data_IF_407866652808
#
_entry.id   IF_407866652808
#
_cell.length_a   1.000
_cell.length_b   1.000
_cell.length_c   1.000
_cell.angle_alpha   90.00
_cell.angle_beta   90.00
_cell.angle_gamma   90.00
#
_symmetry.space_group_name_H-M   'P 1'
#
loop_
_entity.id
_entity.type
_entity.pdbx_description
1 polymer ?
#
# COMPACT_ATOMS: atom_id res chain seq x y z
N UNK A 1 -2.13 -1.83 -33.97
CA UNK A 1 -2.76 -0.31 -33.07
C UNK A 1 -2.99 -0.99 -31.63
N UNK A 2 -2.47 0.45 -31.33
CA UNK A 2 -2.32 0.70 -29.47
C UNK A 2 -1.14 -0.08 -28.88
N UNK A 3 -0.07 0.46 -29.19
CA UNK A 3 1.29 0.35 -28.36
C UNK A 3 1.28 1.71 -27.44
N UNK A 4 0.81 1.43 -26.76
CA UNK A 4 0.72 2.68 -25.26
C UNK A 4 2.42 2.66 -24.49
N UNK A 5 2.83 3.67 -24.92
CA UNK A 5 4.26 4.01 -24.40
C UNK A 5 3.96 3.88 -22.65
N UNK A 6 4.50 2.52 -21.85
CA UNK A 6 4.44 2.87 -20.62
C UNK A 6 5.73 3.32 -20.34
N UNK A 7 5.81 4.92 -20.62
CA UNK A 7 6.57 6.01 -19.92
C UNK A 7 6.06 6.55 -18.79
N UNK A 8 5.95 5.97 -17.73
CA UNK A 8 5.42 6.35 -16.14
C UNK A 8 6.28 6.04 -15.09
N UNK A 9 7.64 6.30 -14.83
CA UNK A 9 8.31 5.93 -14.23
C UNK A 9 8.23 7.42 -13.57
N UNK A 10 7.83 7.98 -13.21
CA UNK A 10 7.48 9.30 -11.93
C UNK A 10 8.97 9.19 -11.70
N UNK A 11 10.05 10.81 -11.73
CA UNK A 11 11.23 10.96 -11.64
C UNK A 11 10.91 11.32 -9.89
N UNK A 12 11.05 10.15 -8.82
CA UNK A 12 11.33 9.92 -7.49
C UNK A 12 12.35 9.88 -7.35
N UNK A 13 13.52 10.65 -8.21
CA UNK A 13 15.21 10.41 -7.92
C UNK A 13 15.19 11.09 -6.82
N UNK A 14 14.77 12.39 -6.73
CA UNK A 14 15.43 13.56 -5.99
C UNK A 14 14.39 14.21 -4.99
N UNK A 15 14.70 14.44 -3.88
CA UNK A 15 13.88 15.17 -2.32
C UNK A 15 14.96 16.03 -2.67
N UNK A 16 14.70 17.54 -2.74
CA UNK A 16 15.37 18.70 -2.73
C UNK A 16 14.36 19.20 -1.49
N UNK A 17 15.75 20.20 -0.64
CA UNK A 17 15.24 21.33 0.43
C UNK A 17 14.35 22.40 -0.61
N UNK A 18 13.65 22.63 0.39
CA UNK A 18 12.35 23.93 -0.52
C UNK A 18 11.27 22.73 -1.12
N UNK A 19 11.07 21.87 -1.22
CA UNK A 19 10.11 21.36 -2.33
C UNK A 19 8.59 20.99 -1.45
N UNK A 20 7.47 21.48 -1.75
CA UNK A 20 6.07 21.73 -1.17
C UNK A 20 6.01 20.10 -1.51
N UNK A 21 6.16 19.12 -0.44
CA UNK A 21 5.10 17.86 -0.55
C UNK A 21 3.84 17.64 -0.10
N UNK A 22 3.00 16.66 -0.38
CA UNK A 22 1.82 16.73 0.25
C UNK A 22 2.10 14.96 1.16
N UNK A 23 0.96 15.32 2.00
CA UNK A 23 0.81 13.65 2.76
C UNK A 23 -0.35 13.05 2.25
N UNK A 24 -0.73 12.18 2.17
CA UNK A 24 -1.86 11.61 2.43
C UNK A 24 -1.81 11.02 4.07
N UNK A 25 -3.16 11.82 4.62
CA UNK A 25 -3.61 11.38 6.04
C UNK A 25 -4.17 9.96 5.96
N UNK A 26 -3.97 8.59 7.12
CA UNK A 26 -4.66 7.61 7.43
C UNK A 26 -5.64 8.20 8.09
N UNK A 27 -6.72 8.31 7.91
CA UNK A 27 -8.36 8.14 8.81
C UNK A 27 -8.39 9.52 8.16
N UNK A 28 -8.35 10.11 7.31
CA UNK A 28 -9.01 11.19 6.66
C UNK A 28 -9.01 11.69 5.33
N UNK A 29 -9.93 11.73 4.55
CA UNK A 29 -10.24 11.72 3.00
C UNK A 29 -9.41 13.27 3.03
N UNK A 30 -8.38 13.06 2.40
CA UNK A 30 -7.88 14.48 1.75
C UNK A 30 -6.05 14.37 2.06
N UNK A 31 -5.65 15.22 1.26
CA UNK A 31 -4.54 15.44 1.08
C UNK A 31 -3.79 17.13 1.93
N UNK A 32 -3.21 16.80 3.20
CA UNK A 32 -2.19 18.38 3.13
C UNK A 32 -1.13 18.45 2.86
N UNK A 33 -0.40 19.85 2.59
CA UNK A 33 0.65 20.48 2.33
C UNK A 33 1.34 20.84 3.00
N UNK A 34 2.44 19.97 2.74
CA UNK A 34 3.71 20.24 3.86
C UNK A 34 4.67 21.27 3.29
N UNK A 35 5.89 21.90 4.11
CA UNK A 35 6.88 22.53 3.33
C UNK A 35 8.24 21.55 3.55
N UNK A 36 9.04 21.17 2.86
CA UNK A 36 10.52 20.60 3.74
C UNK A 36 11.50 21.52 4.08
N UNK A 37 11.64 21.46 5.06
CA UNK A 37 12.90 22.44 5.59
C UNK A 37 13.83 21.92 5.84
N UNK A 38 14.30 20.84 6.23
CA UNK A 38 15.63 19.86 5.64
C UNK A 38 15.73 18.54 5.39
N UNK A 39 16.60 17.92 5.20
CA UNK A 39 16.68 16.44 4.93
C UNK A 39 18.30 16.14 5.20
N UNK A 40 17.87 15.32 5.95
CA UNK A 40 19.36 14.70 6.11
C UNK A 40 19.46 13.23 6.05
N UNK A 41 20.58 13.08 6.18
CA UNK A 41 21.05 11.28 5.55
C UNK A 41 22.18 11.22 6.75
N UNK A 42 22.40 10.07 7.65
CA UNK A 42 22.75 9.29 8.13
C UNK A 42 23.43 10.17 9.29
N UNK A 43 22.33 10.90 9.47
CA UNK A 43 22.91 12.52 10.29
C UNK A 43 23.75 14.09 9.39
N UNK A 44 23.80 13.76 8.41
CA UNK A 44 24.29 15.35 7.85
C UNK A 44 23.23 15.55 7.06
N UNK A 45 23.09 16.56 7.50
CA UNK A 45 22.24 17.67 6.63
C UNK A 45 22.29 17.62 4.96
N UNK A 46 21.80 16.98 3.65
CA UNK A 46 22.12 17.11 2.59
C UNK A 46 20.99 17.89 1.79
N UNK A 47 21.75 18.74 0.75
CA UNK A 47 20.72 19.29 -0.50
C UNK A 47 19.79 18.38 -0.82
N UNK A 48 19.87 17.39 -0.81
CA UNK A 48 19.04 16.28 -1.98
C UNK A 48 19.59 15.12 -1.19
N UNK A 49 18.35 14.08 -1.10
CA UNK A 49 18.54 12.79 -0.88
C UNK A 49 17.93 12.42 -2.43
N UNK A 50 18.25 11.02 -2.54
CA UNK A 50 18.11 9.91 -4.13
C UNK A 50 17.26 8.61 -3.11
N UNK A 51 16.51 8.36 -4.26
CA UNK A 51 15.25 6.98 -4.20
C UNK A 51 16.34 6.22 -3.45
N UNK A 52 16.10 5.83 -2.40
CA UNK A 52 16.70 4.30 -1.59
C UNK A 52 17.18 4.73 0.21
N UNK A 53 17.90 5.77 0.05
CA UNK A 53 18.08 6.85 1.23
C UNK A 53 16.92 6.42 2.42
N UNK A 54 17.52 6.26 3.63
CA UNK A 54 17.00 6.45 4.78
C UNK A 54 17.20 7.67 5.39
N UNK A 55 16.24 8.79 4.99
CA UNK A 55 15.94 10.27 5.53
C UNK A 55 15.44 10.58 6.73
N UNK A 56 16.05 11.96 7.67
CA UNK A 56 15.36 12.12 8.68
C UNK A 56 15.14 13.51 7.79
N UNK A 57 13.52 13.91 7.45
CA UNK A 57 12.56 15.36 7.22
C UNK A 57 12.25 15.80 8.13
N UNK A 58 12.84 17.30 8.07
CA UNK A 58 12.21 18.80 9.09
C UNK A 58 11.26 19.01 8.21
N UNK A 59 9.76 18.62 8.49
CA UNK A 59 8.67 19.35 7.95
C UNK A 59 8.60 21.21 8.45
N UNK A 60 7.91 21.70 7.44
CA UNK A 60 6.64 22.89 8.55
C UNK A 60 5.40 23.12 7.68
N UNK A 61 4.77 23.63 8.34
CA UNK A 61 3.22 24.52 7.62
C UNK A 61 2.01 22.99 8.12
N UNK A 62 2.79 21.71 8.84
CA UNK A 62 1.84 21.27 9.52
C UNK A 62 1.96 20.81 11.36
N UNK A 63 0.56 20.79 11.70
CA UNK A 63 0.67 20.85 13.11
C UNK A 63 1.21 19.42 13.56
N UNK A 64 1.97 19.09 14.53
CA UNK A 64 2.84 18.13 15.07
C UNK A 64 1.41 17.19 15.22
N UNK A 65 0.35 17.24 16.09
CA UNK A 65 -0.59 16.57 16.45
C UNK A 65 -1.64 15.65 15.07
N UNK A 66 -0.91 16.52 14.13
CA UNK A 66 -1.70 16.00 12.59
C UNK A 66 -0.82 14.83 12.10
N UNK A 67 0.87 14.32 11.95
CA UNK A 67 1.29 13.73 11.46
C UNK A 67 1.34 12.03 12.80
N UNK A 68 1.43 11.18 11.76
CA UNK A 68 0.98 9.64 12.27
C UNK A 68 1.69 8.83 11.52
N UNK A 69 2.35 8.07 12.21
CA UNK A 69 2.81 6.39 11.45
C UNK A 69 1.89 6.15 10.26
N UNK A 70 2.17 5.72 9.12
CA UNK A 70 1.54 5.05 7.83
C UNK A 70 1.32 5.99 6.95
N UNK A 71 1.55 7.85 7.00
CA UNK A 71 1.27 8.32 6.36
C UNK A 71 2.45 8.02 5.19
N UNK A 72 2.37 9.02 4.07
CA UNK A 72 3.47 8.69 2.92
C UNK A 72 2.97 10.09 2.48
N UNK A 73 4.44 10.56 2.10
CA UNK A 73 4.75 12.10 1.72
C UNK A 73 4.93 11.54 -0.25
N UNK A 74 4.12 12.65 -0.41
CA UNK A 74 3.70 12.39 -2.27
C UNK A 74 4.36 13.62 -2.94
N UNK A 75 4.45 13.77 -4.37
CA UNK A 75 4.66 15.50 -4.90
C UNK A 75 2.87 15.81 -4.78
N UNK A 76 2.56 17.16 -4.89
CA UNK A 76 1.36 17.50 -5.40
C UNK A 76 0.82 17.34 -6.64
N UNK A 77 1.84 17.59 -7.23
CA UNK A 77 1.26 16.79 -9.09
C UNK A 77 1.03 14.95 -9.01
N UNK A 78 1.43 14.49 -8.13
CA UNK A 78 0.95 12.77 -8.54
C UNK A 78 0.63 12.37 -7.22
N UNK A 79 -0.44 12.82 -6.47
CA UNK A 79 -1.10 12.51 -4.93
C UNK A 79 -1.39 10.95 -5.23
N UNK A 80 -1.01 9.79 -4.13
CA UNK A 80 -1.07 8.83 -3.92
C UNK A 80 -2.44 8.90 -3.30
N UNK A 81 -3.44 7.76 -3.91
CA UNK A 81 -4.92 7.95 -3.69
C UNK A 81 -5.08 7.25 -2.27
N UNK A 82 -6.46 7.73 -1.55
CA UNK A 82 -6.43 7.33 0.03
C UNK A 82 -7.67 6.27 -0.12
N UNK A 83 -7.52 4.99 -0.05
CA UNK A 83 -8.39 4.41 -0.45
C UNK A 83 -8.93 3.62 0.73
N UNK A 84 -10.39 3.14 0.93
CA UNK A 84 -11.00 1.57 1.75
C UNK A 84 -11.20 0.78 0.84
N UNK A 85 -11.21 0.12 -0.51
CA UNK A 85 -11.49 -0.84 -0.85
C UNK A 85 -10.50 -1.35 -2.25
N UNK A 86 -10.13 -2.15 -2.32
CA UNK A 86 -9.54 -2.43 -3.46
C UNK A 86 -9.53 -4.11 -3.77
N UNK A 87 -9.32 -4.42 -5.14
CA UNK A 87 -9.23 -5.76 -5.43
C UNK A 87 -7.43 -6.38 -5.59
N UNK A 88 -7.39 -7.33 -4.77
CA UNK A 88 -5.83 -8.06 -4.79
C UNK A 88 -5.77 -9.10 -5.03
N UNK A 89 -4.29 -9.37 -4.90
CA UNK A 89 -4.03 -11.49 -5.86
C UNK A 89 -3.24 -11.39 -4.20
N UNK A 90 -3.79 -12.45 -3.68
CA UNK A 90 -3.33 -12.71 -2.93
C UNK A 90 -2.17 -14.13 -2.53
N UNK A 91 -1.41 -14.40 -1.90
CA UNK A 91 -0.84 -15.69 -1.77
C UNK A 91 -0.89 -16.13 -0.35
N UNK A 92 -1.85 -17.26 0.21
CA UNK A 92 -2.07 -17.83 1.29
C UNK A 92 -0.23 -18.68 1.42
N UNK A 93 0.04 -18.14 2.86
CA UNK A 93 1.43 -18.83 3.39
C UNK A 93 1.48 -20.35 3.90
N UNK A 94 2.29 -21.23 3.97
CA UNK A 94 2.29 -22.05 4.30
C UNK A 94 2.58 -22.14 5.48
N UNK A 95 1.37 -22.89 6.75
CA UNK A 95 1.58 -22.93 8.32
C UNK A 95 0.30 -22.01 8.63
N UNK A 96 -0.76 -22.02 7.15
CA UNK A 96 -1.82 -21.48 8.02
C UNK A 96 -3.13 -22.60 7.87
N UNK A 97 -3.18 -22.14 9.77
CA UNK A 97 -4.03 -22.79 10.57
C UNK A 97 -5.24 -23.03 10.18
N UNK A 98 -6.14 -22.06 10.02
CA UNK A 98 -7.42 -21.55 9.96
C UNK A 98 -7.74 -21.32 8.09
N UNK A 99 -8.87 -22.00 7.65
CA UNK A 99 -9.22 -21.63 6.27
C UNK A 99 -9.79 -20.21 6.30
N UNK A 100 -9.20 -18.97 5.18
CA UNK A 100 -9.87 -17.70 4.73
C UNK A 100 -10.94 -17.97 4.19
N UNK A 101 -12.08 -16.89 5.24
CA UNK A 101 -13.28 -17.35 4.12
C UNK A 101 -13.68 -15.69 4.01
N UNK A 102 -14.80 -15.28 3.14
CA UNK A 102 -15.34 -14.02 3.11
C UNK A 102 -16.16 -13.75 4.12
N UNK A 103 -15.99 -12.33 4.53
CA UNK A 103 -16.46 -11.48 5.74
C UNK A 103 -15.53 -11.81 6.82
N UNK A 104 -14.83 -12.30 7.04
CA UNK A 104 -13.25 -12.81 7.98
C UNK A 104 -12.37 -11.36 8.14
N UNK A 105 -12.11 -11.12 9.29
CA UNK A 105 -11.25 -9.36 9.70
C UNK A 105 -10.10 -10.56 9.80
N UNK A 106 -8.67 -9.40 9.32
CA UNK A 106 -7.68 -9.70 9.67
C UNK A 106 -7.15 -8.45 9.84
N UNK A 107 -5.60 -8.77 9.93
CA UNK A 107 -4.49 -7.06 10.21
C UNK A 107 -3.76 -7.08 8.59
N UNK A 108 -4.09 -6.27 7.84
CA UNK A 108 -3.49 -5.53 6.99
C UNK A 108 -2.22 -4.65 7.55
N UNK A 109 -1.18 -5.43 6.73
CA UNK A 109 0.45 -4.79 7.39
C UNK A 109 0.59 -4.04 5.86
N UNK A 110 0.85 -2.91 5.70
CA UNK A 110 1.36 -2.20 4.51
C UNK A 110 2.44 -0.97 5.02
N UNK A 111 3.78 -1.27 4.50
CA UNK A 111 4.73 -0.51 5.49
C UNK A 111 4.87 -0.53 6.84
N UNK A 112 4.74 0.55 7.05
CA UNK A 112 4.88 1.25 8.89
C UNK A 112 3.29 1.13 9.28
N UNK A 113 1.93 0.99 8.77
CA UNK A 113 1.24 0.99 8.83
C UNK A 113 0.28 -0.46 9.55
N UNK A 114 -0.18 -0.56 10.70
CA UNK A 114 -1.81 -1.99 10.42
C UNK A 114 -3.14 -1.49 10.34
N UNK A 115 -3.43 -2.04 10.09
CA UNK A 115 -5.10 -1.58 10.09
C UNK A 115 -6.08 -2.98 9.93
N UNK A 116 -7.24 -3.04 10.69
CA UNK A 116 -7.90 -3.77 10.39
C UNK A 116 -8.25 -3.84 9.31
N UNK A 117 -8.72 -5.19 8.27
CA UNK A 117 -8.98 -5.18 7.23
C UNK A 117 -10.23 -6.79 7.14
N UNK A 118 -11.13 -6.24 6.15
CA UNK A 118 -12.24 -7.70 5.82
C UNK A 118 -11.69 -7.77 4.69
N UNK A 119 -11.62 -9.19 3.96
CA UNK A 119 -11.87 -9.68 3.03
C UNK A 119 -12.99 -10.31 2.70
N UNK A 120 -13.77 -9.25 1.88
CA UNK A 120 -15.12 -8.83 1.66
C UNK A 120 -15.46 -9.86 0.76
N UNK A 121 -14.59 -10.52 -0.02
CA UNK A 121 -15.31 -11.27 -0.97
C UNK A 121 -14.29 -12.35 -1.73
N UNK A 122 -13.81 -13.56 -1.53
CA UNK A 122 -13.28 -14.08 -2.54
C UNK A 122 -13.63 -14.18 -4.02
N UNK A 123 -12.96 -13.74 -5.27
CA UNK A 123 -13.49 -13.73 -6.53
C UNK A 123 -12.96 -15.13 -7.25
N UNK A 124 -11.55 -15.39 -7.33
CA UNK A 124 -11.48 -17.15 -7.45
C UNK A 124 -9.84 -17.41 -7.34
N UNK A 125 -9.59 -18.40 -7.41
CA UNK A 125 -8.34 -18.66 -7.22
C UNK A 125 -7.61 -18.75 -8.06
N UNK A 126 -6.09 -18.94 -8.77
CA UNK A 126 -5.32 -19.22 -9.52
C UNK A 126 -3.89 -20.39 -9.12
N UNK A 127 -4.13 -21.15 -10.85
CA UNK A 127 -3.10 -21.61 -10.86
C UNK A 127 -1.57 -21.28 -10.97
N UNK A 128 -0.95 -22.01 -10.88
CA UNK A 128 0.67 -21.61 -10.83
C UNK A 128 0.98 -20.80 -12.39
N UNK A 129 0.07 -21.11 -13.10
CA UNK A 129 0.03 -20.72 -14.85
C UNK A 129 -0.70 -19.79 -14.74
N UNK A 130 -1.12 -18.99 -13.61
CA UNK A 130 -1.80 -17.62 -13.48
C UNK A 130 -3.28 -17.81 -13.98
N UNK A 131 -3.93 -18.86 -14.54
CA UNK A 131 -5.09 -18.90 -15.26
C UNK A 131 -6.44 -18.82 -13.62
N UNK A 132 -7.47 -19.24 -14.45
CA UNK A 132 -8.55 -19.17 -13.12
C UNK A 132 -8.91 -20.77 -13.16
N UNK A 133 -8.67 -20.92 -11.86
CA UNK A 133 -9.11 -22.80 -11.42
C UNK A 133 -10.70 -22.63 -11.07
N UNK A 134 -10.42 -21.94 -9.51
CA UNK A 134 -12.21 -21.86 -9.20
C UNK A 134 -12.54 -20.60 -9.05
N UNK A 135 -13.88 -20.23 -9.54
CA UNK A 135 -14.37 -19.15 -9.52
C UNK A 135 -15.19 -19.05 -8.64
N UNK A 136 -14.98 -17.90 -7.73
CA UNK A 136 -16.45 -17.38 -6.16
C UNK A 136 -15.83 -18.94 -5.26
N UNK A 137 -14.66 -19.28 -4.93
CA UNK A 137 -14.27 -20.48 -4.01
C UNK A 137 -15.02 -20.05 -2.69
N UNK A 138 -15.63 -21.25 -1.77
CA UNK A 138 -15.75 -20.73 -0.26
C UNK A 138 -14.89 -20.26 0.45
N UNK A 139 -13.71 -20.95 0.49
CA UNK A 139 -12.69 -20.55 1.44
C UNK A 139 -11.68 -20.62 0.73
N UNK A 140 -10.16 -20.02 1.11
CA UNK A 140 -8.80 -19.92 0.90
C UNK A 140 -8.11 -21.44 2.11
N UNK A 141 -7.54 -22.15 1.14
CA UNK A 141 -6.40 -23.32 2.20
C UNK A 141 -5.17 -22.41 2.21
N UNK A 142 -4.27 -23.26 2.58
CA UNK A 142 -2.91 -23.13 2.88
C UNK A 142 -2.34 -23.13 1.17
N UNK A 143 -1.26 -22.20 1.47
CA UNK A 143 -0.91 -22.78 0.04
C UNK A 143 -1.40 -22.04 -1.76
N UNK A 144 -2.86 -21.53 -1.36
CA UNK A 144 -2.88 -21.54 -2.65
C UNK A 144 -3.06 -19.49 -2.99
N UNK A 145 -3.24 -19.29 -4.67
CA UNK A 145 -3.18 -17.99 -4.71
C UNK A 145 -4.65 -17.79 -4.91
N UNK A 146 -5.10 -16.47 -4.87
CA UNK A 146 -6.46 -16.01 -5.20
C UNK A 146 -6.55 -14.51 -5.64
N UNK A 147 -7.51 -14.20 -5.93
CA UNK A 147 -7.98 -12.64 -6.39
C UNK A 147 -9.04 -12.16 -5.30
N UNK A 148 -8.99 -11.68 -4.38
CA UNK A 148 -9.93 -10.78 -3.73
C UNK A 148 -10.13 -9.46 -3.27
N UNK A 149 -11.34 -9.69 -2.50
CA UNK A 149 -11.19 -7.78 -2.56
C UNK A 149 -11.61 -7.70 -0.74
N UNK A 150 -10.56 -6.49 -1.18
CA UNK A 150 -10.13 -6.10 0.73
C UNK A 150 -11.22 -4.70 1.34
N UNK A 151 -11.61 -4.76 2.32
CA UNK A 151 -11.81 -3.49 2.86
C UNK A 151 -11.61 -2.83 4.09
N UNK A 152 -10.77 -2.24 3.97
CA UNK A 152 -10.23 -1.81 5.51
C UNK A 152 -11.68 -0.21 6.17
N UNK A 153 -11.16 -0.60 7.09
CA UNK A 153 -12.41 0.63 7.76
C UNK A 153 -11.92 2.22 7.93
N UNK A 154 -10.42 2.18 7.50
CA UNK A 154 -10.14 4.01 7.43
C UNK A 154 -9.27 4.06 5.75
N UNK A 155 -9.18 4.87 5.81
CA UNK A 155 -8.32 4.81 4.53
C UNK A 155 -6.73 4.83 4.58
N UNK A 156 -6.28 3.56 3.59
CA UNK A 156 -4.59 3.74 3.70
C UNK A 156 -4.48 4.20 1.92
N UNK A 157 -3.41 4.85 2.32
CA UNK A 157 -2.45 4.95 1.20
C UNK A 157 -1.40 4.07 0.53
N UNK A 158 -2.52 3.33 -0.59
CA UNK A 158 -1.84 2.02 -1.64
C UNK A 158 -2.11 2.60 -3.22
N UNK A 159 -1.10 2.13 -3.46
CA UNK A 159 -1.04 1.92 -5.46
C UNK A 159 -1.51 0.58 -5.96
N UNK A 160 -1.54 0.83 -7.18
CA UNK A 160 -1.34 -0.38 -8.15
C UNK A 160 0.08 -1.07 -8.06
N UNK A 161 0.27 -2.14 -7.58
CA UNK A 161 1.74 -3.19 -7.99
C UNK A 161 2.02 -2.94 -9.71
N UNK A 162 1.37 -2.41 -10.14
CA UNK A 162 2.04 -2.35 -11.91
C UNK A 162 2.66 -1.00 -11.69
N UNK A 163 2.11 -0.01 -10.92
CA UNK A 163 2.42 1.38 -10.97
C UNK A 163 3.89 1.34 -9.76
N UNK A 164 3.31 1.28 -8.55
CA UNK A 164 4.13 1.06 -7.41
C UNK A 164 4.47 0.08 -7.34
N UNK A 165 5.34 -0.75 -7.04
CA UNK A 165 5.77 -1.95 -6.66
C UNK A 165 5.66 -1.61 -4.89
N UNK A 166 6.45 -1.05 -4.64
CA UNK A 166 6.59 -0.77 -2.74
C UNK A 166 5.24 -0.67 -2.14
N UNK A 167 4.67 0.64 -3.11
CA UNK A 167 3.29 0.86 -2.72
C UNK A 167 2.32 0.04 -2.73
N UNK A 168 2.31 -1.04 -3.44
CA UNK A 168 1.09 -1.88 -3.93
C UNK A 168 1.42 -3.95 -3.10
N UNK A 169 2.23 -3.80 -2.24
CA UNK A 169 2.87 -4.57 -1.20
C UNK A 169 2.19 -5.07 -0.14
N UNK A 170 1.24 -6.14 0.85
CA UNK A 170 1.14 -6.17 1.70
C UNK A 170 1.33 -7.39 1.92
N UNK A 171 1.24 -7.46 3.70
CA UNK A 171 0.71 -8.75 4.47
C UNK A 171 -0.71 -8.83 5.10
N UNK A 172 -1.08 -10.04 5.27
CA UNK A 172 -2.74 -10.13 6.19
C UNK A 172 -2.41 -11.29 7.45
N UNK A 173 -2.11 -10.37 8.22
CA UNK A 173 -2.37 -11.90 9.68
C UNK A 173 -3.56 -11.32 10.22
N UNK A 174 -3.18 -13.30 10.63
CA UNK A 174 -4.21 -13.26 11.80
C UNK A 174 -4.37 -13.95 13.07
N UNK A 175 -4.56 -14.15 14.20
CA UNK A 175 -4.10 -14.43 15.38
C UNK A 175 -2.83 -14.54 15.54
N UNK A 176 -2.01 -13.08 15.32
CA UNK A 176 -0.64 -13.07 15.48
C UNK A 176 0.34 -14.14 14.17
N UNK A 177 -0.03 -14.58 13.19
CA UNK A 177 0.35 -15.22 12.58
C UNK A 177 0.18 -14.30 10.99
N UNK A 178 1.53 -14.67 10.29
CA UNK A 178 1.28 -14.05 9.15
C UNK A 178 0.19 -14.87 7.79
N UNK A 179 -0.68 -14.89 7.35
CA UNK A 179 -1.15 -16.15 6.85
C UNK A 179 -1.55 -15.56 4.98
N UNK A 180 -1.16 -14.24 4.76
CA UNK A 180 -0.95 -14.00 3.31
C UNK A 180 -0.21 -13.16 3.01
N UNK A 181 0.58 -13.33 1.61
CA UNK A 181 1.34 -12.11 1.41
C UNK A 181 0.51 -11.60 0.07
N UNK A 182 0.49 -10.39 -0.37
CA UNK A 182 -0.91 -9.56 -1.51
C UNK A 182 -0.14 -8.56 -1.99
N UNK A 183 -0.44 -8.63 -3.09
CA UNK A 183 -0.33 -7.36 -4.14
C UNK A 183 -1.55 -6.55 -4.73
N UNK A 184 -1.89 -5.86 -4.90
CA UNK A 184 -3.25 -4.76 -4.94
C UNK A 184 -3.06 -4.61 -6.82
N UNK A 185 -4.02 -4.72 -7.05
CA UNK A 185 -4.55 -5.18 -8.79
C UNK A 185 -5.48 -4.00 -9.40
N UNK A 186 -6.17 -3.47 -8.56
CA UNK A 186 -7.43 -2.63 -9.22
C UNK A 186 -7.51 -1.97 -7.72
N UNK A 187 -7.47 -0.51 -7.56
CA UNK A 187 -8.30 0.39 -6.52
C UNK A 187 -9.48 0.41 -6.67
N UNK A 188 -10.10 0.62 -5.90
CA UNK A 188 -12.03 0.91 -5.92
C UNK A 188 -12.16 2.06 -4.70
N UNK A 189 -13.24 2.95 -4.75
CA UNK A 189 -13.31 3.45 -4.06
C UNK A 189 -14.42 3.36 -3.14
#
# INVERSE_FOLDING_TARGET
MCSRPLTRIPPYTHTHTHTHLVYVHPHRAGTETLSVKSVSVNGEVVPVALAGDNVDVVVGGVDESALRPGQVLTWPSHPIPAITRFKAQIATLPGMEFPMVAGQQFVLHTHVLEEPAVVTRLLRTLSSDGHTDLIKPRCLTSGQTAVVRIRVPRHVALEMYADQKRLGRFMLRYSGTTVAAGMVLKLTM
#
